data_IF_702565372458
#
_entry.id   IF_702565372458
#
_cell.length_a   1.000
_cell.length_b   1.000
_cell.length_c   1.000
_cell.angle_alpha   90.00
_cell.angle_beta   90.00
_cell.angle_gamma   90.00
#
_symmetry.space_group_name_H-M   'P 1'
#
loop_
_entity.id
_entity.type
_entity.pdbx_description
1 polymer ?
#
# COMPACT_ATOMS: atom_id res chain seq x y z
N UNK A 1 21.04 12.33 -22.39
CA UNK A 1 20.14 12.89 -21.29
C UNK A 1 20.79 12.57 -19.91
N UNK A 2 20.34 13.25 -19.01
CA UNK A 2 20.66 12.66 -17.56
C UNK A 2 20.16 11.84 -17.23
N UNK A 3 20.44 11.03 -15.94
CA UNK A 3 20.19 10.77 -14.83
C UNK A 3 19.02 11.76 -14.11
N UNK A 4 18.19 11.38 -13.38
CA UNK A 4 17.60 11.87 -12.37
C UNK A 4 16.80 11.23 -11.39
N UNK A 5 16.54 11.61 -10.09
CA UNK A 5 16.12 11.22 -8.92
C UNK A 5 15.27 11.95 -8.35
N UNK A 6 13.85 11.27 -8.56
CA UNK A 6 12.61 11.77 -7.92
C UNK A 6 12.37 11.10 -6.63
N UNK A 7 11.50 12.56 -5.99
CA UNK A 7 11.36 11.97 -4.11
C UNK A 7 9.81 12.89 -4.33
N UNK A 8 8.68 11.75 -3.35
CA UNK A 8 7.67 11.93 -3.63
C UNK A 8 7.06 11.78 -2.32
N UNK A 9 6.07 12.52 -1.69
CA UNK A 9 6.26 12.42 -0.60
C UNK A 9 4.11 12.60 -0.42
N UNK A 10 3.45 11.71 0.26
CA UNK A 10 1.72 12.28 0.47
C UNK A 10 1.11 11.80 1.84
N UNK A 11 0.70 12.84 2.49
CA UNK A 11 0.21 12.40 3.67
C UNK A 11 -1.34 12.72 3.56
N UNK A 12 -2.10 12.16 4.53
CA UNK A 12 -3.68 12.44 4.61
C UNK A 12 -3.98 12.14 5.88
N UNK A 13 -5.25 12.90 6.32
CA UNK A 13 -5.94 12.96 7.49
C UNK A 13 -7.43 12.91 7.52
N UNK A 14 -8.30 12.79 8.02
CA UNK A 14 -9.89 12.96 8.07
C UNK A 14 -10.01 13.34 9.38
N UNK A 15 -10.84 14.44 9.91
CA UNK A 15 -10.67 15.38 11.19
C UNK A 15 -12.98 15.32 11.44
N UNK A 16 -13.10 14.00 12.29
CA UNK A 16 -14.14 14.21 12.35
C UNK A 16 -14.82 15.30 13.02
N UNK A 17 -16.20 15.99 13.05
CA UNK A 17 -15.92 17.47 13.71
C UNK A 17 -17.24 17.05 14.28
N UNK A 18 -17.79 16.23 14.32
CA UNK A 18 -18.60 15.16 15.07
C UNK A 18 -18.60 14.13 15.83
N UNK A 19 -18.75 14.05 17.05
CA UNK A 19 -18.45 12.40 18.00
C UNK A 19 -19.16 11.49 17.38
N UNK A 20 -20.41 11.35 16.42
CA UNK A 20 -20.86 10.36 15.86
C UNK A 20 -21.03 10.27 14.14
N UNK A 21 -19.80 10.53 13.64
CA UNK A 21 -19.10 10.80 12.64
C UNK A 21 -18.49 9.85 12.24
N UNK A 22 -18.63 9.54 11.11
CA UNK A 22 -17.93 8.00 10.69
C UNK A 22 -17.57 8.59 9.08
N UNK A 23 -16.24 8.33 9.03
CA UNK A 23 -16.00 8.04 7.17
C UNK A 23 -16.77 6.93 6.83
N UNK A 24 -17.35 6.95 5.82
CA UNK A 24 -18.02 6.26 4.86
C UNK A 24 -16.57 5.35 3.72
N UNK A 25 -16.79 4.35 3.79
CA UNK A 25 -15.75 3.79 3.20
C UNK A 25 -15.07 4.15 1.60
N UNK A 26 -15.91 4.88 0.50
CA UNK A 26 -15.55 5.24 -0.42
C UNK A 26 -14.79 6.89 0.02
N UNK A 27 -15.01 7.02 1.22
CA UNK A 27 -13.97 8.79 1.22
C UNK A 27 -12.98 8.23 2.36
N UNK A 28 -12.73 6.87 2.49
CA UNK A 28 -11.17 6.90 3.37
C UNK A 28 -9.91 6.71 2.25
N UNK A 29 -8.69 7.08 2.98
CA UNK A 29 -7.41 6.50 2.21
C UNK A 29 -7.33 4.93 1.95
N UNK A 30 -6.50 5.04 0.95
CA UNK A 30 -6.32 3.62 0.19
C UNK A 30 -4.90 3.49 -0.38
N UNK A 31 -3.91 2.60 0.23
CA UNK A 31 -2.32 2.40 0.18
C UNK A 31 -2.37 1.18 -1.24
N UNK A 32 -1.18 0.77 -1.87
CA UNK A 32 -1.08 -0.52 -2.24
C UNK A 32 -1.34 0.10 -3.87
N UNK A 33 -0.98 -0.83 -4.67
CA UNK A 33 -0.96 -0.42 -5.86
C UNK A 33 0.39 0.67 -7.16
N UNK A 34 -0.25 0.91 -8.07
CA UNK A 34 0.53 1.66 -9.61
C UNK A 34 1.33 2.74 -8.57
N UNK A 35 0.21 3.36 -8.30
CA UNK A 35 0.40 5.05 -7.81
C UNK A 35 0.74 5.08 -6.16
N UNK A 36 1.87 4.53 -4.97
CA UNK A 36 1.42 4.37 -4.30
C UNK A 36 2.45 3.36 -3.39
N UNK A 37 2.56 2.27 -3.38
CA UNK A 37 3.36 0.88 -2.60
C UNK A 37 3.52 -0.41 -4.00
N UNK A 38 3.88 0.10 -5.30
CA UNK A 38 4.36 -0.75 -6.51
C UNK A 38 4.81 -1.93 -5.64
N UNK A 39 4.14 -2.97 -5.63
CA UNK A 39 4.37 -4.22 -4.59
C UNK A 39 3.37 -4.76 -3.93
N UNK A 40 2.24 -4.27 -3.49
CA UNK A 40 1.10 -4.91 -2.95
C UNK A 40 -0.21 -4.28 -4.07
N UNK A 41 -0.71 -5.72 -3.72
CA UNK A 41 -1.99 -5.24 -4.52
C UNK A 41 -3.22 -3.31 -4.60
N UNK A 42 -3.40 -3.17 -5.72
CA UNK A 42 -4.46 -1.97 -5.50
C UNK A 42 -5.55 -2.03 -4.65
N UNK A 43 -5.08 -0.95 -3.74
CA UNK A 43 -5.57 -0.93 -2.13
C UNK A 43 -5.91 -2.17 -1.10
N UNK A 44 -4.52 -2.76 -1.67
CA UNK A 44 -4.35 -3.91 -0.37
C UNK A 44 -4.28 -3.80 0.72
N UNK A 45 -3.28 -2.91 1.02
CA UNK A 45 -2.23 -2.53 2.07
C UNK A 45 -3.39 -2.43 3.60
N UNK A 46 -3.52 -3.45 4.62
CA UNK A 46 -4.39 -3.21 5.44
C UNK A 46 -3.87 -2.45 6.71
N UNK A 47 -4.91 -1.49 7.57
CA UNK A 47 -4.43 -0.93 8.12
C UNK A 47 -3.53 -0.66 9.52
N UNK A 48 -2.60 -0.36 9.78
CA UNK A 48 -2.01 -0.89 10.82
C UNK A 48 -2.31 -0.91 12.29
N UNK A 49 -3.28 0.25 12.63
CA UNK A 49 -3.74 0.21 13.72
C UNK A 49 -5.04 -1.40 14.02
N UNK A 50 -5.11 -2.03 13.26
CA UNK A 50 -6.06 -3.22 13.41
C UNK A 50 -5.56 -4.51 12.56
N UNK A 51 -3.99 -4.22 12.55
CA UNK A 51 -3.28 -5.34 11.27
C UNK A 51 -3.47 -6.68 12.83
N UNK A 52 -2.99 -6.40 14.05
CA UNK A 52 -3.37 -7.64 15.35
C UNK A 52 -4.78 -8.47 15.23
N UNK A 53 -5.74 -7.57 15.09
CA UNK A 53 -7.21 -8.02 15.12
C UNK A 53 -7.28 -8.26 13.52
N UNK A 54 -6.67 -8.11 12.33
CA UNK A 54 -7.25 -9.15 11.21
C UNK A 54 -5.95 -10.31 11.23
N UNK A 55 -5.03 -10.58 11.56
CA UNK A 55 -4.53 -11.51 11.30
C UNK A 55 -4.66 -12.77 12.47
N UNK A 56 -5.77 -12.35 14.11
CA UNK A 56 -6.31 -12.93 14.80
C UNK A 56 -7.61 -13.40 14.40
N UNK A 57 -8.67 -12.52 12.97
CA UNK A 57 -9.14 -12.68 12.15
C UNK A 57 -9.21 -14.46 11.76
N UNK A 58 -7.52 -14.31 10.83
CA UNK A 58 -7.29 -14.54 9.53
C UNK A 58 -7.31 -15.89 9.97
N UNK A 59 -6.40 -16.35 11.15
CA UNK A 59 -5.96 -17.09 11.74
C UNK A 59 -7.67 -18.25 12.50
N UNK A 60 -8.10 -17.52 13.33
CA UNK A 60 -9.18 -18.30 13.78
C UNK A 60 -10.32 -19.10 12.50
N UNK A 61 -10.18 -18.33 11.13
CA UNK A 61 -10.66 -18.92 10.42
C UNK A 61 -9.83 -20.02 9.96
N UNK A 62 -8.44 -20.26 9.88
CA UNK A 62 -7.81 -21.69 9.54
C UNK A 62 -8.01 -22.51 10.05
N UNK A 63 -7.99 -22.23 11.06
CA UNK A 63 -7.98 -23.34 12.58
C UNK A 63 -8.99 -23.95 13.06
N UNK A 64 -10.29 -23.60 11.90
CA UNK A 64 -11.82 -24.38 12.65
C UNK A 64 -12.19 -25.34 11.28
N UNK A 65 -12.06 -26.52 11.76
CA UNK A 65 -12.60 -27.69 10.90
C UNK A 65 -14.09 -27.23 10.15
N UNK A 66 -15.03 -26.40 10.40
CA UNK A 66 -16.17 -25.92 10.14
C UNK A 66 -16.07 -24.60 9.75
N UNK A 67 -16.93 -23.63 8.59
CA UNK A 67 -16.92 -22.33 8.83
C UNK A 67 -17.45 -21.13 9.61
N UNK A 68 -17.76 -21.98 10.85
CA UNK A 68 -18.49 -20.84 11.46
C UNK A 68 -17.52 -19.73 12.29
N UNK A 69 -15.93 -19.74 12.35
CA UNK A 69 -15.46 -18.78 12.36
C UNK A 69 -15.28 -18.23 10.97
N UNK A 70 -15.33 -18.52 9.90
CA UNK A 70 -14.72 -18.09 8.37
C UNK A 70 -15.61 -16.93 8.24
N UNK A 71 -15.75 -15.89 8.45
CA UNK A 71 -16.11 -14.73 7.93
C UNK A 71 -15.79 -14.48 6.71
N UNK A 72 -16.65 -14.16 5.93
CA UNK A 72 -16.47 -13.35 4.54
C UNK A 72 -15.32 -12.74 4.31
N UNK A 73 -15.39 -11.32 5.46
CA UNK A 73 -13.58 -10.58 5.66
C UNK A 73 -12.65 -11.11 6.08
N UNK A 74 -12.67 -12.23 6.95
CA UNK A 74 -11.49 -13.45 7.13
C UNK A 74 -10.91 -13.88 5.46
N UNK A 75 -12.35 -14.20 4.83
CA UNK A 75 -11.73 -14.91 3.44
C UNK A 75 -10.66 -14.05 2.61
N UNK A 76 -11.67 -12.91 2.92
CA UNK A 76 -11.13 -11.69 1.90
C UNK A 76 -9.55 -11.59 1.93
N UNK A 77 -9.17 -11.13 3.20
CA UNK A 77 -8.27 -10.95 4.07
C UNK A 77 -7.31 -11.87 3.89
N UNK A 78 -7.04 -13.47 4.09
CA UNK A 78 -6.66 -14.61 3.93
C UNK A 78 -6.08 -14.46 1.99
N UNK A 79 -7.01 -13.64 1.68
CA UNK A 79 -6.80 -14.34 -0.21
C UNK A 79 -6.02 -12.96 -0.97
N UNK A 80 -5.61 -11.97 0.36
CA UNK A 80 -4.63 -11.13 -0.15
C UNK A 80 -5.99 -9.75 -0.67
N UNK A 81 -7.27 -9.45 -0.22
CA UNK A 81 -8.19 -8.83 -0.67
C UNK A 81 -7.95 -7.22 -0.49
N UNK A 82 -8.91 -6.67 -1.32
CA UNK A 82 -9.13 -4.87 -0.70
C UNK A 82 -9.16 -4.60 0.69
N UNK A 83 -8.11 -3.42 1.05
CA UNK A 83 -8.63 -2.58 2.58
C UNK A 83 -9.61 -2.29 3.14
N UNK A 84 -9.90 -2.06 4.01
CA UNK A 84 -11.11 -1.58 4.53
C UNK A 84 -10.59 0.51 4.32
N UNK A 85 -9.50 0.60 3.88
CA UNK A 85 -8.95 2.04 4.10
C UNK A 85 -8.84 2.34 5.76
N UNK A 86 -8.17 4.01 5.45
CA UNK A 86 -8.24 4.51 6.88
C UNK A 86 -8.84 5.93 6.62
N UNK A 87 -8.62 6.31 7.86
CA UNK A 87 -8.61 7.99 8.17
C UNK A 87 -7.37 8.57 7.95
N UNK A 88 -6.01 7.49 8.26
CA UNK A 88 -5.10 8.66 8.07
C UNK A 88 -3.93 8.12 7.30
N UNK A 89 -3.21 8.36 6.43
CA UNK A 89 -1.89 7.61 5.62
C UNK A 89 -0.83 8.66 5.79
N UNK A 90 0.36 7.82 5.69
CA UNK A 90 1.59 8.47 4.98
C UNK A 90 2.10 7.83 3.53
N UNK A 91 2.73 7.87 2.81
CA UNK A 91 3.42 7.13 1.58
C UNK A 91 4.84 8.07 1.14
N UNK A 92 5.56 7.66 0.67
CA UNK A 92 6.82 7.78 0.50
C UNK A 92 7.07 7.42 -0.95
N UNK A 93 7.78 7.55 -2.01
CA UNK A 93 8.46 7.37 -3.49
C UNK A 93 9.83 7.74 -3.59
N UNK A 94 10.68 6.79 -3.23
CA UNK A 94 12.37 7.35 -4.11
C UNK A 94 12.29 6.49 -5.24
N UNK A 95 12.51 7.69 -6.79
CA UNK A 95 12.56 6.73 -8.29
C UNK A 95 14.00 7.30 -8.74
N UNK A 96 15.15 6.21 -8.85
CA UNK A 96 15.88 6.63 -10.11
C UNK A 96 15.68 6.19 -11.20
N UNK A 97 15.63 7.47 -12.15
CA UNK A 97 15.43 7.15 -13.74
C UNK A 97 16.93 7.04 -14.22
N UNK A 98 17.13 6.43 -15.44
CA UNK A 98 18.17 6.27 -16.10
C UNK A 98 17.94 6.17 -17.45
N UNK A 99 18.35 7.70 -18.57
CA UNK A 99 17.94 7.24 -19.80
C UNK A 99 18.76 6.17 -19.92
N UNK A 100 18.05 5.44 -20.84
CA UNK A 100 18.93 4.20 -21.91
C UNK A 100 18.78 4.45 -22.99
N UNK A 101 17.30 5.16 -23.84
CA UNK A 101 17.61 5.36 -25.31
C UNK A 101 17.27 7.04 -25.06
N UNK A 102 16.88 7.68 -26.32
CA UNK A 102 15.88 8.85 -26.73
C UNK A 102 14.77 9.10 -25.74
N UNK A 103 14.24 7.68 -26.07
CA UNK A 103 12.61 7.43 -25.65
C UNK A 103 12.21 6.19 -24.83
N UNK A 104 13.36 5.79 -24.41
CA UNK A 104 13.55 4.78 -22.85
C UNK A 104 14.30 5.29 -22.09
N UNK A 105 13.87 5.00 -20.94
CA UNK A 105 14.29 4.77 -19.31
C UNK A 105 13.62 4.11 -18.63
N UNK A 106 15.24 3.43 -17.76
CA UNK A 106 15.03 2.46 -17.08
C UNK A 106 14.74 3.11 -15.43
N UNK A 107 14.03 2.82 -14.50
CA UNK A 107 13.82 3.39 -13.25
C UNK A 107 13.82 2.35 -12.51
N UNK A 108 14.57 2.83 -11.04
CA UNK A 108 14.74 1.69 -10.08
C UNK A 108 13.91 2.50 -8.52
N UNK A 109 13.03 2.01 -8.12
CA UNK A 109 12.25 2.80 -6.82
C UNK A 109 12.24 2.27 -5.47
N UNK A 110 12.17 2.93 -4.63
CA UNK A 110 11.67 2.62 -3.41
C UNK A 110 10.48 2.62 -2.64
N UNK A 111 9.45 2.30 -2.85
CA UNK A 111 8.20 2.99 -2.35
C UNK A 111 7.75 2.53 -0.64
N UNK A 112 7.72 3.43 0.44
CA UNK A 112 7.02 3.54 2.10
C UNK A 112 6.04 3.88 2.16
N UNK A 113 5.03 3.23 2.73
CA UNK A 113 3.99 3.71 3.12
C UNK A 113 3.13 2.89 4.08
N UNK A 114 2.56 3.14 4.78
CA UNK A 114 1.54 2.76 5.67
C UNK A 114 -0.43 3.99 5.94
N UNK A 115 -1.48 2.88 6.35
CA UNK A 115 -2.40 3.84 6.56
C UNK A 115 -2.99 3.56 8.43
N UNK A 116 -3.64 4.60 8.71
CA UNK A 116 -4.78 4.03 10.03
C UNK A 116 -5.87 3.96 9.60
N UNK A 117 -6.64 3.31 10.32
CA UNK A 117 -7.81 2.88 10.86
C UNK A 117 -8.43 4.56 11.18
N UNK A 118 -7.69 4.36 12.41
CA UNK A 118 -8.22 5.45 13.47
C UNK A 118 -6.85 6.77 13.38
N UNK A 119 -7.03 7.80 13.24
CA UNK A 119 -5.84 8.58 13.65
C UNK A 119 -5.28 8.79 14.60
N UNK A 120 -4.26 8.32 14.54
CA UNK A 120 -3.15 8.39 15.17
C UNK A 120 -2.10 9.48 15.69
N UNK A 121 -1.26 9.63 16.89
CA UNK A 121 -0.53 10.18 16.72
C UNK A 121 1.08 9.46 15.89
N UNK A 122 1.26 10.01 15.11
CA UNK A 122 2.57 8.74 14.24
C UNK A 122 3.82 9.00 14.70
N UNK A 123 4.32 9.67 15.79
CA UNK A 123 5.49 9.88 16.71
C UNK A 123 5.45 9.60 18.44
N UNK A 124 4.29 8.89 18.59
CA UNK A 124 3.75 8.10 19.23
C UNK A 124 4.14 6.37 19.61
N UNK A 125 3.34 6.13 20.77
CA UNK A 125 3.21 4.65 21.01
C UNK A 125 1.79 4.26 21.48
N UNK A 126 1.65 2.63 21.16
CA UNK A 126 0.83 2.29 21.57
C UNK A 126 0.57 1.90 23.31
N UNK A 127 -0.36 0.90 23.87
CA UNK A 127 -0.74 0.37 25.30
C UNK A 127 0.87 -0.61 25.33
N UNK A 128 1.28 -1.13 24.28
CA UNK A 128 2.15 -2.07 24.53
C UNK A 128 3.66 -1.44 24.19
N UNK A 129 4.18 0.13 23.91
CA UNK A 129 5.48 0.37 24.30
C UNK A 129 5.63 0.49 22.46
N UNK A 130 4.99 -0.29 21.35
CA UNK A 130 5.30 0.22 20.24
C UNK A 130 5.08 0.89 19.37
N UNK A 131 5.96 1.51 18.81
CA UNK A 131 6.10 2.95 17.62
C UNK A 131 4.85 2.78 16.99
N UNK A 132 3.85 4.04 16.77
CA UNK A 132 2.95 3.97 16.35
C UNK A 132 3.11 4.19 14.51
N UNK A 133 4.26 4.80 14.11
CA UNK A 133 4.81 4.78 12.97
C UNK A 133 5.22 3.62 12.75
N UNK A 134 5.14 2.87 11.76
CA UNK A 134 5.02 1.59 10.98
C UNK A 134 4.85 1.80 9.34
N UNK A 135 5.96 1.99 8.82
CA UNK A 135 6.08 1.81 7.45
C UNK A 135 6.68 0.21 6.93
N UNK A 136 5.52 -0.11 5.75
CA UNK A 136 5.65 -0.78 4.39
C UNK A 136 6.48 -0.65 3.67
N UNK A 137 7.11 -1.50 2.81
CA UNK A 137 8.00 -1.03 2.17
C UNK A 137 8.16 -2.11 1.01
N UNK A 138 8.31 -1.21 -0.45
CA UNK A 138 8.60 -1.90 -1.60
C UNK A 138 9.62 -1.63 -2.12
N UNK A 139 10.43 -2.82 -2.92
CA UNK A 139 11.15 -1.97 -4.30
C UNK A 139 10.88 -2.52 -5.41
N UNK A 140 11.35 -1.95 -6.39
CA UNK A 140 11.22 -2.61 -7.97
C UNK A 140 12.11 -1.55 -8.89
N UNK A 141 11.81 -1.92 -10.00
CA UNK A 141 11.96 -1.73 -11.26
C UNK A 141 10.96 -1.19 -12.12
N UNK A 142 11.24 -0.43 -13.58
CA UNK A 142 10.58 -0.62 -14.44
C UNK A 142 10.84 0.33 -15.58
N UNK A 143 10.25 0.18 -17.13
CA UNK A 143 10.73 0.79 -18.07
C UNK A 143 9.77 1.96 -18.12
N UNK A 144 10.15 3.27 -18.76
CA UNK A 144 9.26 3.77 -19.19
C UNK A 144 9.60 4.54 -20.74
N UNK A 145 8.26 4.98 -21.32
CA UNK A 145 8.64 4.95 -22.91
C UNK A 145 7.81 6.09 -23.01
N UNK A 146 8.02 6.89 -24.40
CA UNK A 146 7.46 8.08 -24.78
C UNK A 146 6.47 7.42 -25.97
N UNK A 147 5.61 7.85 -26.12
CA UNK A 147 4.20 7.27 -27.42
C UNK A 147 4.08 8.28 -27.55
N UNK A 148 3.01 8.31 -29.15
CA UNK A 148 2.42 9.34 -29.11
C UNK A 148 1.17 10.25 -28.67
N UNK A 149 0.45 8.90 -27.81
CA UNK A 149 -0.59 9.57 -26.77
C UNK A 149 0.11 9.76 -25.04
N UNK A 150 0.96 9.73 -25.04
CA UNK A 150 1.76 9.88 -24.03
C UNK A 150 2.96 8.84 -23.40
N UNK A 151 3.15 9.35 -22.12
CA UNK A 151 4.69 8.41 -21.28
C UNK A 151 3.78 7.51 -20.86
N UNK A 152 4.60 6.43 -21.13
CA UNK A 152 3.62 4.72 -20.42
C UNK A 152 4.69 4.39 -19.62
N UNK A 153 4.24 3.86 -18.71
CA UNK A 153 5.16 2.90 -17.60
C UNK A 153 4.37 1.47 -17.66
N UNK A 154 5.73 0.88 -17.23
CA UNK A 154 5.39 -1.17 -16.66
C UNK A 154 6.95 -0.77 -15.81
N UNK A 155 5.88 -1.37 -14.45
CA UNK A 155 6.61 -1.21 -13.44
C UNK A 155 6.58 -2.78 -12.64
N UNK A 156 7.34 -3.45 -12.18
CA UNK A 156 7.33 -4.53 -11.79
C UNK A 156 8.35 -4.55 -10.17
N UNK A 157 7.33 -4.37 -9.08
CA UNK A 157 7.30 -4.39 -7.76
C UNK A 157 7.79 -5.50 -6.67
N UNK A 158 8.30 -5.61 -6.06
CA UNK A 158 8.44 -6.50 -4.46
C UNK A 158 8.10 -5.99 -3.64
N UNK A 159 7.15 -6.34 -2.78
CA UNK A 159 6.91 -6.11 -1.29
C UNK A 159 8.22 -6.99 -0.54
N UNK A 160 8.91 -5.98 0.35
CA UNK A 160 9.93 -6.88 0.94
C UNK A 160 10.02 -7.48 1.96
N UNK A 161 8.16 -7.69 2.47
CA UNK A 161 7.93 -8.14 3.95
C UNK A 161 6.50 -8.27 3.78
N UNK A 162 6.25 -9.30 2.85
CA UNK A 162 5.00 -9.70 2.64
C UNK A 162 4.08 -10.46 3.40
N UNK A 163 3.12 -10.01 4.07
CA UNK A 163 2.18 -10.90 4.84
C UNK A 163 1.39 -12.19 4.66
N UNK A 164 1.99 -13.13 4.25
CA UNK A 164 1.52 -14.27 3.82
C UNK A 164 -0.03 -14.51 4.43
N UNK A 165 0.04 -14.57 5.86
CA UNK A 165 -1.20 -14.46 6.58
C UNK A 165 -2.59 -13.29 5.77
N UNK A 166 -1.94 -12.32 5.55
CA UNK A 166 -2.72 -11.52 4.88
C UNK A 166 -3.07 -11.91 2.71
N UNK A 167 -2.10 -13.26 2.77
CA UNK A 167 -2.47 -13.00 1.43
C UNK A 167 -1.62 -12.31 0.60
N UNK A 168 -0.59 -11.52 0.98
CA UNK A 168 -0.25 -10.25 0.42
C UNK A 168 1.14 -10.89 -0.55
N UNK A 169 0.84 -10.28 -2.20
CA UNK A 169 2.06 -10.68 -3.15
C UNK A 169 3.11 -10.65 -2.59
N UNK A 170 3.99 -11.26 -2.95
CA UNK A 170 5.77 -10.95 -3.05
C UNK A 170 6.01 -10.30 -4.16
N UNK A 171 5.14 -10.07 -5.18
CA UNK A 171 5.65 -9.22 -6.32
C UNK A 171 4.45 -9.03 -7.12
N UNK A 172 4.44 -7.60 -7.24
CA UNK A 172 2.75 -7.28 -8.46
C UNK A 172 3.53 -6.05 -9.62
N UNK A 173 3.14 -6.82 -10.52
CA UNK A 173 3.34 -5.65 -12.20
C UNK A 173 2.00 -4.76 -11.92
N UNK A 174 2.86 -3.87 -12.81
CA UNK A 174 1.97 -2.55 -13.13
C UNK A 174 2.05 -1.91 -14.42
N UNK A 175 0.98 -1.32 -14.83
CA UNK A 175 1.01 -0.61 -15.98
C UNK A 175 0.43 0.60 -15.60
N UNK A 176 1.02 1.74 -16.33
CA UNK A 176 0.57 3.51 -16.41
C UNK A 176 0.50 4.13 -17.54
N UNK A 177 -0.64 4.80 -17.76
CA UNK A 177 -0.24 5.96 -19.00
C UNK A 177 -0.43 7.37 -18.57
N UNK A 178 0.21 7.74 -18.55
CA UNK A 178 0.13 9.46 -18.49
C UNK A 178 1.45 9.87 -17.49
N UNK A 179 1.34 10.81 -17.05
CA UNK A 179 2.20 11.26 -15.73
C UNK A 179 1.82 10.06 -13.96
N UNK A 180 3.02 9.30 -13.77
CA UNK A 180 3.19 8.88 -12.76
C UNK A 180 4.31 10.01 -11.63
#
# INVERSE_FOLDING_TARGET
>A
SLASVVFSARAGRVFQLDVASLTPGDRRFYLGGATSLRGFHEDGVQPQDVIDQSHALVRACEATLSDLACTAKAQLLAAGGTSDGGDQFVAFTTELRLPFTQSFELAVFWDAGNLWRTPVNLFGRDENGRRLLVLRHAVGGGLRWLTPIGRMSIDLGVNVAPDQLLGEPAFAPYFSIGTI
#
